data_IF_732991453041
#
_entry.id   IF_732991453041
#
_cell.length_a   1.000
_cell.length_b   1.000
_cell.length_c   1.000
_cell.angle_alpha   90.00
_cell.angle_beta   90.00
_cell.angle_gamma   90.00
#
_symmetry.space_group_name_H-M   'P 1'
#
loop_
_entity.id
_entity.type
_entity.pdbx_description
1 polymer ?
#
# COMPACT_ATOMS: atom_id res chain seq x y z
N UNK A 1 -11.28 9.14 12.12
CA UNK A 1 -11.16 10.10 13.32
C UNK A 1 -9.53 11.14 12.82
N UNK A 2 -8.50 9.69 13.05
CA UNK A 2 -7.29 10.23 13.04
C UNK A 2 -6.69 11.53 11.79
N UNK A 3 -7.35 11.05 10.72
CA UNK A 3 -7.26 12.50 9.66
C UNK A 3 -7.87 13.37 10.18
N UNK A 4 -8.53 13.65 11.00
CA UNK A 4 -9.69 15.10 11.22
C UNK A 4 -8.46 15.66 12.69
N UNK A 5 -8.21 14.61 13.12
CA UNK A 5 -7.13 15.53 14.33
C UNK A 5 -6.06 15.85 13.39
N UNK A 6 -5.48 15.10 12.22
CA UNK A 6 -4.17 15.42 12.40
C UNK A 6 -4.18 16.63 10.88
N UNK A 7 -5.40 16.90 11.05
CA UNK A 7 -5.35 17.97 9.90
C UNK A 7 -5.75 19.58 10.89
N UNK A 8 -6.64 19.42 12.24
CA UNK A 8 -6.41 20.10 13.00
C UNK A 8 -5.24 20.87 13.78
N UNK A 9 -4.50 19.81 13.88
CA UNK A 9 -3.09 20.11 14.28
C UNK A 9 -1.98 20.70 13.07
N UNK A 10 -2.41 20.52 12.26
CA UNK A 10 -1.34 20.50 10.69
C UNK A 10 -1.99 22.31 10.79
N UNK A 11 -2.94 22.44 10.68
CA UNK A 11 -3.74 24.13 10.81
C UNK A 11 -2.88 24.59 11.72
N UNK A 12 -2.58 24.11 13.01
CA UNK A 12 -2.16 25.47 13.92
C UNK A 12 0.00 25.06 13.68
N UNK A 13 0.40 24.34 12.44
CA UNK A 13 1.69 24.69 12.46
C UNK A 13 2.39 23.28 12.85
N UNK A 14 1.49 22.04 13.33
CA UNK A 14 2.83 20.76 13.49
C UNK A 14 3.16 20.57 12.39
N UNK A 15 4.24 19.54 12.92
CA UNK A 15 5.47 18.74 12.29
C UNK A 15 4.90 17.31 12.48
N UNK A 16 4.07 16.79 11.46
CA UNK A 16 3.41 15.39 11.98
C UNK A 16 4.09 14.18 11.39
N UNK A 17 3.76 12.73 11.62
CA UNK A 17 4.58 11.42 11.11
C UNK A 17 3.25 10.79 10.92
N UNK A 18 2.86 10.69 9.75
CA UNK A 18 1.49 10.68 9.20
C UNK A 18 1.34 8.53 8.63
N UNK A 19 0.31 7.68 9.74
CA UNK A 19 0.02 6.13 8.99
C UNK A 19 1.21 5.54 9.44
N UNK A 20 1.16 4.62 8.60
CA UNK A 20 1.86 3.17 9.35
C UNK A 20 3.25 3.14 8.76
N UNK A 21 3.95 3.70 7.97
CA UNK A 21 4.75 4.14 7.58
C UNK A 21 5.70 5.41 8.35
N UNK A 22 4.94 6.40 8.89
CA UNK A 22 5.18 7.69 9.41
C UNK A 22 6.30 7.90 8.91
N UNK A 23 4.78 8.62 7.42
CA UNK A 23 5.60 10.03 6.32
C UNK A 23 5.33 10.93 6.99
N UNK A 24 6.29 12.01 7.10
CA UNK A 24 6.19 13.15 7.94
C UNK A 24 5.52 13.98 7.13
N UNK A 25 4.99 15.27 7.39
CA UNK A 25 3.97 15.70 6.88
C UNK A 25 4.35 17.06 5.74
N UNK A 26 5.64 17.24 6.04
CA UNK A 26 6.73 18.17 5.29
C UNK A 26 6.61 17.68 3.30
N UNK A 27 6.59 16.25 3.62
CA UNK A 27 7.04 15.05 2.28
C UNK A 27 4.95 15.37 1.78
N UNK A 28 4.34 15.69 1.80
CA UNK A 28 2.89 15.03 1.45
C UNK A 28 2.53 16.01 -0.05
N UNK A 29 3.23 17.07 -0.05
CA UNK A 29 3.33 18.02 -1.15
C UNK A 29 3.92 17.03 -2.40
N UNK A 30 4.59 16.52 -2.29
CA UNK A 30 5.84 15.80 -3.08
C UNK A 30 5.12 14.94 -3.56
N UNK A 31 4.69 13.86 -2.88
CA UNK A 31 4.32 12.42 -2.69
C UNK A 31 2.61 12.39 -2.93
N UNK A 32 2.33 13.77 -3.23
CA UNK A 32 0.57 13.91 -3.75
C UNK A 32 0.07 13.32 -2.54
N UNK A 33 -0.09 13.19 -1.76
CA UNK A 33 -0.73 12.38 -0.63
C UNK A 33 -1.44 13.54 0.52
N UNK A 34 -2.90 13.16 0.38
CA UNK A 34 -3.84 13.66 1.27
C UNK A 34 -3.11 13.46 2.57
N UNK A 35 -3.51 14.49 3.53
CA UNK A 35 -3.45 13.74 4.95
C UNK A 35 -4.72 12.86 5.28
N UNK A 36 -5.55 12.40 4.88
CA UNK A 36 -6.21 11.16 4.28
C UNK A 36 -6.04 10.50 4.35
N UNK A 37 -5.40 10.33 2.74
CA UNK A 37 -4.95 9.26 1.88
C UNK A 37 -3.05 8.80 2.89
N UNK A 38 -2.73 9.66 3.51
CA UNK A 38 -1.74 9.22 4.18
C UNK A 38 -2.08 7.93 5.66
N UNK A 39 -3.37 7.80 5.88
CA UNK A 39 -3.87 6.59 6.84
C UNK A 39 -4.73 5.65 6.19
N UNK A 40 -4.45 5.54 4.59
CA UNK A 40 -5.01 4.60 3.99
C UNK A 40 -3.33 3.85 3.67
N UNK A 41 -3.71 2.43 4.24
CA UNK A 41 -2.28 1.70 4.75
C UNK A 41 -1.25 1.44 2.89
N UNK A 42 -2.36 1.09 2.59
CA UNK A 42 -1.92 1.22 0.82
C UNK A 42 -0.88 2.08 0.35
N UNK A 43 -1.34 3.13 -0.16
CA UNK A 43 -1.13 4.30 -0.50
C UNK A 43 0.26 4.76 0.81
N UNK A 44 -0.03 4.82 1.76
CA UNK A 44 1.34 5.36 3.02
C UNK A 44 2.13 4.36 2.91
N UNK A 45 2.04 2.85 2.49
CA UNK A 45 3.34 2.28 1.92
C UNK A 45 3.94 2.51 1.20
N UNK A 46 3.10 2.97 -0.43
CA UNK A 46 3.66 3.54 -1.52
C UNK A 46 4.37 4.35 -1.57
N UNK A 47 3.86 5.60 -0.97
CA UNK A 47 4.50 6.43 -0.55
C UNK A 47 6.08 6.20 -0.03
N UNK A 48 6.04 5.35 1.22
CA UNK A 48 7.23 5.24 1.82
C UNK A 48 8.12 4.69 1.01
N UNK A 49 7.62 3.66 -0.05
CA UNK A 49 8.37 3.20 -1.18
C UNK A 49 9.17 4.32 -2.03
N UNK A 50 8.29 5.37 -1.96
CA UNK A 50 9.26 6.69 -3.27
C UNK A 50 10.12 7.50 -2.45
N UNK A 51 9.38 7.71 -0.99
CA UNK A 51 10.74 8.32 -0.21
C UNK A 51 12.28 7.71 -0.05
N UNK A 52 12.05 5.96 0.45
CA UNK A 52 13.21 5.07 0.32
C UNK A 52 14.26 5.38 -1.15
N UNK A 53 13.27 4.85 -2.54
CA UNK A 53 13.71 4.89 -3.66
C UNK A 53 13.99 6.59 -4.01
N UNK A 54 13.68 7.68 -3.10
CA UNK A 54 14.48 9.04 -3.28
C UNK A 54 15.51 9.29 -2.93
N UNK A 55 16.19 8.44 -1.89
CA UNK A 55 16.82 8.20 -0.54
C UNK A 55 17.80 7.23 -1.21
N UNK A 56 17.59 6.57 -2.34
CA UNK A 56 18.16 5.17 -2.75
C UNK A 56 19.32 5.77 -4.01
N UNK A 57 20.48 6.07 -3.68
CA UNK A 57 20.97 6.58 -5.08
C UNK A 57 22.38 5.80 -5.54
N UNK A 58 22.59 4.84 -5.80
CA UNK A 58 24.04 3.80 -6.19
C UNK A 58 24.96 5.09 -6.90
N UNK A 59 26.39 4.13 -6.60
CA UNK A 59 27.40 5.21 -7.23
C UNK A 59 28.00 3.52 -7.66
N UNK A 60 29.07 4.08 -9.13
CA UNK A 60 29.95 2.63 -9.19
C UNK A 60 30.70 2.55 -8.06
N UNK A 61 30.91 1.27 -8.04
CA UNK A 61 32.08 0.43 -6.64
C UNK A 61 31.11 0.77 -5.78
N UNK A 62 30.08 1.35 -5.47
CA UNK A 62 29.77 1.14 -3.95
C UNK A 62 28.78 0.28 -3.91
N UNK A 63 29.00 -0.98 -2.84
CA UNK A 63 28.06 -1.97 -2.39
C UNK A 63 26.62 -1.51 -2.27
N UNK A 64 25.74 -2.69 -2.88
CA UNK A 64 24.29 -2.30 -3.04
C UNK A 64 23.86 -2.56 -1.53
N UNK A 65 24.12 -2.52 -0.47
CA UNK A 65 23.71 -2.95 0.88
C UNK A 65 23.88 -1.35 1.71
N UNK A 66 25.44 -1.34 1.11
CA UNK A 66 25.81 0.08 1.49
C UNK A 66 25.35 1.23 1.22
N UNK A 67 24.60 1.26 0.25
CA UNK A 67 23.54 2.14 -0.40
C UNK A 67 22.10 2.49 0.67
N UNK A 68 21.80 0.75 0.27
CA UNK A 68 20.22 0.57 1.41
C UNK A 68 20.43 1.26 2.06
N UNK A 69 21.53 0.89 3.39
CA UNK A 69 21.75 1.62 4.82
C UNK A 69 21.53 2.93 4.56
N UNK A 70 22.29 3.41 3.90
CA UNK A 70 22.55 4.85 3.65
C UNK A 70 21.03 5.43 3.45
N UNK A 71 20.61 4.83 2.36
CA UNK A 71 18.55 5.22 2.00
C UNK A 71 18.11 5.55 3.17
N UNK A 72 17.89 4.48 4.06
CA UNK A 72 17.01 3.78 5.19
C UNK A 72 17.62 5.15 6.28
N UNK A 73 19.39 5.92 6.17
CA UNK A 73 19.58 6.57 6.97
C UNK A 73 18.52 8.19 6.81
N UNK A 74 18.81 8.37 5.50
CA UNK A 74 17.88 9.86 4.82
C UNK A 74 16.81 9.30 4.83
N UNK A 75 16.11 8.06 5.21
CA UNK A 75 14.15 7.77 5.37
C UNK A 75 13.86 8.87 6.63
N UNK A 76 15.28 8.57 7.90
CA UNK A 76 14.90 8.39 9.44
C UNK A 76 15.32 9.64 9.54
N UNK A 77 16.12 11.04 8.71
CA UNK A 77 16.61 12.07 9.14
C UNK A 77 17.01 13.30 8.33
N UNK A 78 16.78 13.01 7.11
CA UNK A 78 17.07 13.81 5.96
C UNK A 78 18.74 13.20 5.49
N UNK A 79 18.99 12.95 6.12
CA UNK A 79 20.75 12.93 6.54
C UNK A 79 20.94 11.38 6.28
N UNK A 80 22.93 11.81 5.06
CA UNK A 80 22.97 10.10 5.29
C UNK A 80 23.57 9.47 6.27
N UNK A 81 24.27 9.95 7.50
CA UNK A 81 24.70 9.70 8.90
C UNK A 81 24.26 9.70 9.83
N UNK A 82 22.72 10.38 9.80
CA UNK A 82 22.55 10.71 10.93
C UNK A 82 21.59 9.79 11.67
N UNK A 83 20.89 8.60 11.02
CA UNK A 83 20.23 7.58 11.01
C UNK A 83 21.25 6.33 11.13
N UNK A 84 22.42 6.82 11.25
CA UNK A 84 23.46 5.42 11.86
C UNK A 84 23.51 5.87 13.45
N UNK A 85 24.42 7.14 13.36
CA UNK A 85 24.40 7.60 14.86
C UNK A 85 23.52 7.74 15.92
N UNK A 86 22.15 7.68 15.61
CA UNK A 86 21.18 7.53 16.52
C UNK A 86 20.42 6.17 16.91
N UNK A 87 21.19 5.37 15.82
CA UNK A 87 21.02 3.42 15.99
C UNK A 87 19.55 2.86 15.44
N UNK A 88 19.09 4.21 13.92
CA UNK A 88 17.81 3.50 13.41
C UNK A 88 18.13 2.51 12.70
N UNK A 89 19.12 2.26 11.50
CA UNK A 89 19.46 1.64 10.75
C UNK A 89 19.54 0.59 11.38
N UNK A 90 20.48 -0.12 12.32
CA UNK A 90 20.98 -1.00 13.38
C UNK A 90 19.42 -1.93 13.36
N UNK A 91 18.66 -0.98 13.74
CA UNK A 91 17.07 -1.20 14.44
C UNK A 91 16.42 -1.90 13.25
N UNK A 92 16.57 -1.10 11.85
CA UNK A 92 15.57 -1.92 10.97
C UNK A 92 16.05 -3.28 10.22
N UNK A 93 17.51 -3.31 10.39
CA UNK A 93 18.63 -4.53 9.90
C UNK A 93 18.18 -5.64 11.15
N UNK A 94 18.39 -5.01 12.50
CA UNK A 94 17.73 -6.41 13.31
C UNK A 94 16.50 -6.48 13.08
N UNK A 95 14.72 -5.73 12.99
CA UNK A 95 14.19 -6.05 12.61
C UNK A 95 13.55 -7.06 11.60
N UNK A 96 14.67 -6.60 9.94
CA UNK A 96 14.54 -7.48 9.48
C UNK A 96 14.60 -8.98 9.38
N UNK A 97 15.82 -9.15 10.34
CA UNK A 97 16.35 -10.01 10.61
C UNK A 97 15.22 -10.87 11.45
N UNK A 98 14.36 -10.65 12.31
CA UNK A 98 13.80 -10.79 13.27
C UNK A 98 12.55 -11.49 12.84
N UNK A 99 11.75 -10.79 11.55
CA UNK A 99 11.09 -10.87 11.07
C UNK A 99 11.26 -11.69 9.71
N UNK A 100 12.75 -12.34 9.49
CA UNK A 100 12.63 -13.42 8.52
C UNK A 100 12.53 -12.61 7.66
N UNK A 101 12.55 -11.54 7.14
CA UNK A 101 12.45 -10.64 5.86
C UNK A 101 13.64 -11.09 4.04
N UNK A 102 12.86 -12.28 3.25
CA UNK A 102 13.74 -12.75 2.24
C UNK A 102 13.85 -11.28 1.13
N UNK A 103 14.28 -11.63 0.89
CA UNK A 103 14.57 -11.25 -0.48
C UNK A 103 13.64 -11.64 -1.39
N UNK A 104 12.82 -10.66 -1.72
CA UNK A 104 11.22 -10.94 -3.07
C UNK A 104 11.88 -11.39 -4.52
N UNK A 105 11.40 -12.35 -4.46
CA UNK A 105 11.89 -12.58 -6.03
C UNK A 105 11.42 -11.53 -6.83
N UNK A 106 11.86 -11.53 -8.11
CA UNK A 106 12.07 -10.96 -9.16
C UNK A 106 10.68 -11.01 -9.78
N UNK A 107 9.42 -10.70 -9.95
CA UNK A 107 8.20 -10.45 -10.24
C UNK A 107 8.54 -10.77 -11.85
N UNK A 108 8.73 -12.24 -12.37
CA UNK A 108 8.84 -12.08 -13.57
C UNK A 108 7.78 -11.55 -14.37
N UNK A 109 7.79 -10.46 -15.59
CA UNK A 109 6.64 -10.13 -15.76
C UNK A 109 5.92 -11.48 -16.71
N UNK A 110 4.25 -11.47 -16.07
CA UNK A 110 3.53 -11.99 -16.78
C UNK A 110 4.19 -12.11 -18.41
N UNK A 111 5.11 -13.35 -18.23
CA UNK A 111 4.82 -13.65 -20.22
C UNK A 111 3.28 -13.34 -20.12
N UNK A 112 3.16 -12.65 -21.78
CA UNK A 112 1.86 -12.51 -22.36
C UNK A 112 1.55 -14.15 -23.05
N UNK A 113 1.25 -14.97 -22.17
CA UNK A 113 0.41 -16.28 -22.19
C UNK A 113 -0.49 -15.95 -23.38
N UNK A 114 -0.45 -16.41 -24.67
CA UNK A 114 -1.80 -16.73 -25.26
C UNK A 114 -3.34 -16.94 -24.53
N UNK A 115 -3.87 -15.73 -24.25
CA UNK A 115 -5.26 -16.23 -23.74
C UNK A 115 -5.42 -17.96 -23.99
N UNK A 116 -5.49 -18.45 -23.27
CA UNK A 116 -6.20 -19.90 -23.50
C UNK A 116 -7.54 -19.74 -24.52
N UNK A 117 -8.00 -20.26 -25.47
CA UNK A 117 -8.84 -20.65 -26.16
C UNK A 117 -10.06 -20.53 -25.54
N UNK A 118 -11.16 -19.95 -26.02
CA UNK A 118 -12.70 -20.23 -25.05
C UNK A 118 -12.82 -21.48 -25.12
N UNK A 119 -12.60 -22.26 -24.11
CA UNK A 119 -13.15 -23.31 -24.04
C UNK A 119 -14.16 -23.65 -24.01
N UNK A 120 -14.81 -24.34 -25.50
CA UNK A 120 -15.99 -24.81 -25.13
C UNK A 120 -16.68 -25.38 -24.63
N UNK A 121 -17.70 -25.45 -23.29
CA UNK A 121 -18.08 -26.14 -22.42
C UNK A 121 -19.24 -26.78 -23.18
N UNK A 122 -19.63 -28.09 -23.29
CA UNK A 122 -19.86 -29.37 -23.29
C UNK A 122 -21.65 -28.33 -22.92
N UNK A 123 -22.74 -28.76 -23.92
CA UNK A 123 -23.93 -28.26 -23.07
C UNK A 123 -24.59 -29.00 -22.06
N UNK A 124 -24.37 -27.68 -20.95
CA UNK A 124 -25.35 -28.56 -19.47
C UNK A 124 -26.83 -29.18 -20.03
N UNK A 125 -26.36 -30.43 -18.74
CA UNK A 125 -27.13 -31.36 -18.88
C UNK A 125 -28.25 -31.06 -18.41
N UNK A 126 -29.33 -31.80 -19.10
CA UNK A 126 -31.29 -30.86 -18.43
C UNK A 126 -31.32 -30.84 -17.38
N UNK A 127 -30.89 -31.27 -16.69
CA UNK A 127 -31.13 -30.98 -14.59
C UNK A 127 -30.42 -30.03 -14.42
N UNK A 128 -29.17 -29.04 -14.92
CA UNK A 128 -28.25 -28.20 -14.03
C UNK A 128 -29.46 -26.66 -14.85
N UNK A 129 -30.11 -26.03 -14.19
CA UNK A 129 -31.18 -24.72 -13.86
C UNK A 129 -29.66 -23.52 -13.94
N UNK A 130 -29.17 -24.01 -13.12
CA UNK A 130 -27.87 -22.97 -13.02
C UNK A 130 -27.20 -22.71 -14.22
N UNK A 131 -26.31 -23.53 -14.67
CA UNK A 131 -25.87 -23.42 -15.38
C UNK A 131 -27.03 -22.77 -16.96
N UNK A 132 -28.03 -23.11 -16.84
CA UNK A 132 -29.22 -22.38 -18.19
C UNK A 132 -29.86 -21.18 -17.42
N UNK A 133 -29.93 -20.73 -16.48
CA UNK A 133 -29.99 -19.47 -15.58
C UNK A 133 -30.03 -18.33 -16.79
N UNK A 134 -31.53 -17.33 -17.31
CA UNK A 134 -30.72 -16.03 -17.99
C UNK A 134 -30.72 -15.23 -16.62
N UNK A 135 -29.86 -14.93 -16.45
CA UNK A 135 -29.00 -13.78 -15.87
C UNK A 135 -30.65 -12.47 -15.94
N UNK A 136 -31.71 -12.34 -15.13
CA UNK A 136 -32.29 -11.51 -15.22
C UNK A 136 -32.28 -10.39 -14.70
N UNK A 137 -32.15 -9.10 -15.29
CA UNK A 137 -31.48 -7.91 -14.44
C UNK A 137 -32.58 -7.14 -13.57
N UNK A 138 -33.51 -7.66 -13.09
CA UNK A 138 -34.50 -6.74 -12.77
C UNK A 138 -34.49 -7.89 -11.23
N UNK A 139 -34.12 -7.13 -9.61
CA UNK A 139 -34.25 -7.48 -8.64
C UNK A 139 -35.60 -6.80 -8.09
N UNK A 140 -36.48 -6.77 -7.84
CA UNK A 140 -37.82 -6.10 -7.21
C UNK A 140 -38.09 -6.65 -5.71
N UNK A 141 -37.70 -6.11 -5.05
CA UNK A 141 -37.96 -5.98 -3.61
C UNK A 141 -39.11 -5.20 -3.08
N UNK A 142 -40.56 -6.00 -2.79
CA UNK A 142 -41.37 -5.31 -2.81
C UNK A 142 -42.18 -5.36 -0.48
N UNK A 143 -41.55 -4.50 -0.28
CA UNK A 143 -41.35 -4.00 1.14
C UNK A 143 -43.06 -3.97 1.65
N UNK A 144 -43.51 -4.89 2.19
CA UNK A 144 -44.69 -4.77 3.28
C UNK A 144 -44.54 -3.90 4.00
N UNK A 145 -45.05 -2.54 3.70
CA UNK A 145 -45.17 -1.69 4.86
C UNK A 145 -46.67 -2.10 5.57
N UNK A 146 -46.76 -2.59 6.85
CA UNK A 146 -47.59 -2.85 7.86
C UNK A 146 -47.56 -1.43 8.70
N UNK A 147 -48.58 -0.64 8.01
CA UNK A 147 -48.91 0.69 9.08
C UNK A 147 -49.68 -0.19 10.75
N UNK A 148 -49.49 0.93 11.65
CA UNK A 148 -50.52 1.23 12.26
C UNK A 148 -51.63 0.91 12.92
N UNK A 149 -52.01 -0.07 14.16
CA UNK A 149 -53.21 0.43 15.08
C UNK A 149 -52.73 -0.27 16.38
N UNK A 150 -52.98 0.17 17.46
CA UNK A 150 -53.80 0.80 18.32
C UNK A 150 -52.96 1.07 19.72
#
# INVERSE_FOLDING_TARGET
EAARVARDLLARGANLDLGVAQINSDNLDWLGLSVEAAFDPCRNLAAAGQVLRAGYRPAEGVDPQTTLRIALSRYNTGHPERGFRNGYVARVEAAAVRLGVQALRPVQPLATAPLPDPVQTAPAADWDVFARARTSLVLTFTATQTGSSE
#
